data_IF_762598212850
#
_entry.id   IF_762598212850
#
_cell.length_a   1.000
_cell.length_b   1.000
_cell.length_c   1.000
_cell.angle_alpha   90.00
_cell.angle_beta   90.00
_cell.angle_gamma   90.00
#
_symmetry.space_group_name_H-M   'P 1'
#
loop_
_entity.id
_entity.type
_entity.pdbx_description
1 polymer ?
#
# COMPACT_ATOMS: atom_id res chain seq x y z
N UNK A 1 -18.57 -30.92 43.04
CA UNK A 1 -17.91 -29.51 43.56
C UNK A 1 -16.95 -29.38 42.15
N UNK A 2 -17.29 -28.37 41.45
CA UNK A 2 -16.07 -28.12 39.98
C UNK A 2 -14.35 -28.10 41.05
N UNK A 3 -13.43 -28.81 40.76
CA UNK A 3 -12.19 -28.79 41.36
C UNK A 3 -11.51 -27.47 40.89
N UNK A 4 -10.96 -26.54 42.03
CA UNK A 4 -10.07 -25.41 41.54
C UNK A 4 -9.23 -25.09 40.56
N UNK A 5 -8.80 -26.35 40.04
CA UNK A 5 -8.35 -26.50 39.14
C UNK A 5 -8.76 -26.12 37.13
N UNK A 6 -10.22 -26.65 37.28
CA UNK A 6 -11.10 -26.38 36.47
C UNK A 6 -11.72 -25.01 36.28
N UNK A 7 -11.75 -23.96 37.23
CA UNK A 7 -12.21 -22.98 37.29
C UNK A 7 -11.06 -21.73 36.46
N UNK A 8 -9.44 -22.34 36.93
CA UNK A 8 -8.29 -21.96 36.75
C UNK A 8 -7.83 -21.84 34.95
N UNK A 9 -8.91 -23.14 34.49
CA UNK A 9 -8.58 -23.42 33.34
C UNK A 9 -9.50 -22.50 32.64
N UNK A 10 -11.02 -22.51 32.86
CA UNK A 10 -11.43 -21.89 31.97
C UNK A 10 -11.39 -20.23 31.82
N UNK A 11 -10.80 -20.05 32.89
CA UNK A 11 -10.60 -18.23 32.92
C UNK A 11 -9.27 -18.07 32.21
N UNK A 12 -8.27 -18.83 31.70
CA UNK A 12 -7.44 -19.11 30.83
C UNK A 12 -7.61 -19.16 29.48
N UNK A 13 -9.11 -20.37 29.02
CA UNK A 13 -9.30 -20.15 27.82
C UNK A 13 -9.75 -18.87 27.38
N UNK A 14 -10.71 -18.23 28.81
CA UNK A 14 -11.66 -17.09 28.25
C UNK A 14 -10.37 -15.93 27.76
N UNK A 15 -9.59 -15.47 28.63
CA UNK A 15 -8.04 -14.46 28.32
C UNK A 15 -7.16 -15.25 27.07
N UNK A 16 -7.42 -16.42 26.23
CA UNK A 16 -6.51 -16.56 25.60
C UNK A 16 -7.58 -16.49 24.14
N UNK A 17 -8.73 -16.92 24.03
CA UNK A 17 -9.57 -16.54 23.01
C UNK A 17 -10.15 -15.01 23.05
N UNK A 18 -10.26 -14.15 24.12
CA UNK A 18 -10.11 -12.38 23.88
C UNK A 18 -8.43 -12.14 23.41
N UNK A 19 -7.98 -12.93 23.74
CA UNK A 19 -6.45 -12.02 23.04
C UNK A 19 -6.36 -12.73 22.15
N UNK A 20 -6.65 -13.74 21.39
CA UNK A 20 -6.76 -13.85 19.48
C UNK A 20 -7.73 -13.43 19.18
N UNK A 21 -9.13 -13.47 19.47
CA UNK A 21 -9.62 -12.31 18.54
C UNK A 21 -9.49 -10.11 18.70
N UNK A 22 -8.22 -10.16 19.11
CA UNK A 22 -7.78 -8.81 19.43
C UNK A 22 -6.74 -8.88 18.68
N UNK A 23 -5.90 -10.42 18.87
CA UNK A 23 -4.80 -10.41 17.54
C UNK A 23 -5.33 -10.30 15.71
N UNK A 24 -6.58 -11.03 15.63
CA UNK A 24 -7.31 -11.29 14.38
C UNK A 24 -7.48 -10.08 14.11
N UNK A 25 -8.15 -9.13 14.97
CA UNK A 25 -8.26 -7.70 14.48
C UNK A 25 -7.30 -6.56 14.19
N UNK A 26 -6.34 -7.12 15.34
CA UNK A 26 -4.86 -6.27 14.85
C UNK A 26 -3.97 -6.76 13.08
N UNK A 27 -4.46 -7.81 13.06
CA UNK A 27 -3.57 -8.68 12.04
C UNK A 27 -5.06 -8.31 10.49
N UNK A 28 -6.59 -8.18 10.48
CA UNK A 28 -7.40 -7.84 9.72
C UNK A 28 -7.18 -6.44 9.65
N UNK A 29 -6.70 -5.26 10.61
CA UNK A 29 -6.68 -3.96 10.07
C UNK A 29 -5.67 -3.34 9.43
N UNK A 30 -5.25 -3.32 7.83
CA UNK A 30 -4.96 -2.59 7.30
C UNK A 30 -3.80 -3.87 6.53
N UNK A 31 -4.23 -3.37 5.11
CA UNK A 31 -2.94 -4.05 4.59
C UNK A 31 -2.52 -2.76 3.61
N UNK A 32 -1.20 -2.25 3.65
CA UNK A 32 -0.93 -1.70 3.00
C UNK A 32 0.58 -1.93 2.57
N UNK A 33 0.85 -1.10 1.12
CA UNK A 33 1.91 -1.05 0.22
C UNK A 33 2.43 0.26 0.21
N UNK A 34 3.49 0.31 -0.56
CA UNK A 34 4.48 1.20 -1.08
C UNK A 34 5.13 1.04 -1.74
N UNK A 35 5.26 1.26 -3.14
CA UNK A 35 5.73 0.75 -4.22
C UNK A 35 6.67 2.41 -4.44
N UNK A 36 7.68 2.47 -4.62
CA UNK A 36 8.33 3.55 -5.26
C UNK A 36 10.16 3.46 -5.93
N UNK A 37 10.06 4.48 -7.29
CA UNK A 37 10.89 4.19 -8.16
C UNK A 37 11.05 5.85 -8.47
N UNK A 38 12.52 6.18 -8.27
CA UNK A 38 13.22 6.80 -8.75
C UNK A 38 12.56 7.70 -7.95
N UNK A 39 12.10 8.88 -8.24
CA UNK A 39 11.81 10.24 -7.00
C UNK A 39 9.73 10.48 -7.61
N UNK A 40 9.36 8.96 -8.18
CA UNK A 40 7.81 8.67 -7.81
C UNK A 40 7.56 7.38 -6.44
N UNK A 41 6.28 7.52 -5.71
CA UNK A 41 5.89 6.73 -4.24
C UNK A 41 4.49 6.70 -4.95
N UNK A 42 3.92 5.65 -4.32
CA UNK A 42 2.93 5.11 -4.77
C UNK A 42 2.19 4.41 -3.26
N UNK A 43 1.75 5.15 -2.89
CA UNK A 43 1.43 4.15 -1.84
C UNK A 43 -0.34 3.88 -1.57
N UNK A 44 -0.79 2.57 -1.05
CA UNK A 44 -2.16 2.49 -0.87
C UNK A 44 -2.19 1.46 0.19
N UNK A 45 -3.60 1.56 1.00
CA UNK A 45 -4.06 1.10 2.34
C UNK A 45 -5.06 0.55 1.65
N UNK A 46 -5.80 -0.71 2.54
CA UNK A 46 -7.21 -1.31 2.63
C UNK A 46 -7.13 -2.07 3.35
N UNK A 47 -8.30 -2.27 4.42
CA UNK A 47 -8.95 -3.18 4.98
C UNK A 47 -9.84 -4.08 4.24
N UNK A 48 -9.85 -4.34 3.01
CA UNK A 48 -10.85 -5.90 2.43
C UNK A 48 -9.74 -6.14 1.54
N UNK A 49 -9.21 -5.23 0.86
CA UNK A 49 -8.13 -5.63 -0.08
C UNK A 49 -6.93 -6.73 0.38
N UNK A 50 -6.58 -7.66 -0.32
CA UNK A 50 -5.47 -8.26 -0.05
C UNK A 50 -3.58 -7.34 -0.77
N UNK A 51 -2.79 -7.43 -0.06
CA UNK A 51 -1.57 -7.61 -0.32
C UNK A 51 -1.44 -7.87 -2.08
N UNK A 52 -1.75 -8.90 -2.71
CA UNK A 52 -2.41 -9.07 -3.71
C UNK A 52 -2.77 -7.55 -4.67
N UNK A 53 -3.92 -7.73 -4.58
CA UNK A 53 -4.53 -7.03 -4.79
C UNK A 53 -3.97 -5.62 -4.82
N UNK A 54 -3.61 -4.95 -4.08
CA UNK A 54 -2.82 -3.42 -3.18
C UNK A 54 -1.72 -3.60 -4.44
N UNK A 55 -0.85 -4.65 -4.42
CA UNK A 55 0.50 -4.41 -5.45
C UNK A 55 0.18 -4.49 -7.15
N UNK A 56 -1.16 -5.09 -7.34
CA UNK A 56 -1.80 -5.20 -8.50
C UNK A 56 -2.06 -3.55 -9.04
N UNK A 57 -3.14 -2.73 -8.06
CA UNK A 57 -3.29 -1.68 -7.95
C UNK A 57 -1.89 -0.69 -7.83
N UNK A 58 -1.33 -0.60 -7.24
CA UNK A 58 -0.31 0.04 -6.96
C UNK A 58 0.97 0.53 -8.65
N UNK A 59 0.97 -1.36 -8.64
CA UNK A 59 1.61 -1.39 -9.72
C UNK A 59 1.27 -0.14 -11.41
N UNK A 60 -0.05 -0.95 -11.74
CA UNK A 60 -1.21 0.23 -12.40
C UNK A 60 -0.62 1.59 -12.32
N UNK A 61 -0.58 2.04 -11.00
CA UNK A 61 -0.74 3.09 -11.31
C UNK A 61 0.29 4.00 -11.28
N UNK A 62 1.82 3.24 -10.88
CA UNK A 62 2.73 3.60 -10.98
C UNK A 62 2.94 3.88 -12.30
N UNK A 63 2.80 3.08 -13.39
CA UNK A 63 3.07 2.50 -15.02
C UNK A 63 2.33 3.77 -15.62
N UNK A 64 1.48 4.28 -14.87
CA UNK A 64 0.12 5.41 -15.78
C UNK A 64 1.38 6.86 -15.33
N UNK A 65 1.97 7.14 -14.27
CA UNK A 65 2.11 8.05 -13.57
C UNK A 65 3.94 8.41 -14.19
N UNK A 66 4.57 6.93 -14.28
CA UNK A 66 5.56 7.22 -15.44
C UNK A 66 5.62 7.63 -16.87
N UNK A 67 4.19 6.41 -17.72
CA UNK A 67 4.17 7.48 -18.77
C UNK A 67 3.78 8.83 -18.63
N UNK A 68 3.29 9.17 -18.00
CA UNK A 68 3.01 10.75 -17.89
C UNK A 68 4.02 11.71 -17.92
N UNK A 69 5.23 11.09 -16.86
CA UNK A 69 6.53 12.02 -16.80
C UNK A 69 7.36 11.65 -17.81
N UNK A 70 7.62 10.66 -18.67
CA UNK A 70 7.72 10.59 -19.92
C UNK A 70 7.44 11.40 -21.44
N UNK A 71 6.15 11.48 -20.90
CA UNK A 71 5.16 12.76 -22.24
C UNK A 71 5.68 14.09 -21.63
N UNK A 72 5.52 14.38 -20.60
CA UNK A 72 5.95 15.77 -20.02
C UNK A 72 7.51 16.19 -20.14
N UNK A 73 8.86 15.21 -20.21
CA UNK A 73 10.31 15.72 -20.78
C UNK A 73 9.82 15.67 -22.24
N UNK A 74 9.52 15.21 -23.11
CA UNK A 74 9.07 15.05 -24.73
C UNK A 74 8.80 15.99 -25.05
N UNK A 75 7.69 16.55 -24.41
CA UNK A 75 6.74 18.00 -25.17
C UNK A 75 8.17 19.44 -24.13
N UNK A 76 8.60 18.67 -22.80
CA UNK A 76 9.74 20.04 -22.75
C UNK A 76 10.70 20.09 -23.70
N UNK A 77 11.20 18.62 -24.32
CA UNK A 77 12.28 18.65 -25.51
C UNK A 77 11.88 18.89 -27.12
N UNK A 78 10.54 19.29 -26.87
CA UNK A 78 10.03 19.21 -28.15
C UNK A 78 9.72 21.10 -28.40
N UNK A 79 9.55 21.52 -27.04
CA UNK A 79 9.57 23.27 -26.50
C UNK A 79 10.71 23.51 -26.92
N UNK A 80 11.74 23.32 -26.49
CA UNK A 80 12.78 23.75 -26.47
C UNK A 80 13.50 23.60 -27.66
N UNK A 81 13.56 22.48 -28.70
CA UNK A 81 13.75 22.17 -30.42
C UNK A 81 13.06 23.39 -31.31
N UNK A 82 12.05 23.68 -30.92
CA UNK A 82 10.62 24.58 -31.63
C UNK A 82 11.06 25.83 -31.22
N UNK A 83 11.44 26.68 -29.85
CA UNK A 83 12.01 27.54 -28.96
C UNK A 83 13.45 27.63 -30.01
N UNK A 84 14.45 27.11 -30.45
CA UNK A 84 15.90 27.13 -31.16
C UNK A 84 15.51 27.37 -32.39
N UNK A 85 14.55 26.68 -32.90
CA UNK A 85 14.48 27.28 -34.46
C UNK A 85 13.67 28.15 -34.77
N UNK A 86 12.73 28.78 -33.53
CA UNK A 86 11.65 29.85 -34.09
C UNK A 86 12.47 31.14 -33.82
N UNK A 87 13.33 31.08 -32.53
CA UNK A 87 14.13 32.41 -31.77
C UNK A 87 15.42 32.36 -32.00
N UNK A 88 15.95 31.27 -32.65
CA UNK A 88 17.47 30.91 -32.58
C UNK A 88 18.52 32.05 -33.05
N UNK A 89 19.57 32.42 -32.25
CA UNK A 89 20.75 32.81 -32.83
C UNK A 89 21.05 32.70 -33.92
#
# INVERSE_FOLDING_TARGET
>A
MPDSTTEDVEEKVEELENKVERLEDRTNGKNQIEISSHDLSVQASSEEASMEELMDLCSDEMDRISKRALVGEYQELEREGLHSQLFGD
#
